data_IF_268027601268
#
_entry.id   IF_268027601268
#
_cell.length_a   1.000
_cell.length_b   1.000
_cell.length_c   1.000
_cell.angle_alpha   90.00
_cell.angle_beta   90.00
_cell.angle_gamma   90.00
#
_symmetry.space_group_name_H-M   'P 1'
#
loop_
_entity.id
_entity.type
_entity.pdbx_description
1 polymer ?
#
# COMPACT_ATOMS: atom_id res chain seq x y z
N UNK A 1 -36.01 -6.21 28.99
CA UNK A 1 -34.75 -5.80 28.61
C UNK A 1 -33.74 -6.71 28.00
N UNK A 2 -33.00 -7.34 29.16
CA UNK A 2 -31.63 -8.27 28.95
C UNK A 2 -31.98 -9.46 27.78
N UNK A 3 -33.01 -10.18 27.65
CA UNK A 3 -32.97 -11.05 26.59
C UNK A 3 -32.85 -10.61 25.29
N UNK A 4 -32.83 -9.30 24.94
CA UNK A 4 -32.79 -8.12 23.65
C UNK A 4 -31.20 -7.86 23.47
N UNK A 5 -30.28 -8.01 24.84
CA UNK A 5 -28.94 -7.22 24.80
C UNK A 5 -28.40 -8.51 24.31
N UNK A 6 -28.30 -10.02 25.28
CA UNK A 6 -27.71 -11.08 24.65
C UNK A 6 -27.42 -11.80 22.86
N UNK A 7 -28.48 -11.48 22.13
CA UNK A 7 -28.34 -11.68 20.63
C UNK A 7 -27.89 -10.18 20.34
N UNK A 8 -27.75 -9.72 20.51
CA UNK A 8 -27.22 -7.99 19.93
C UNK A 8 -25.63 -8.04 20.37
N UNK A 9 -25.20 -8.68 21.01
CA UNK A 9 -24.09 -8.43 21.85
C UNK A 9 -22.74 -9.63 20.79
N UNK A 10 -23.67 -10.70 20.78
CA UNK A 10 -23.53 -12.35 20.00
C UNK A 10 -23.18 -11.21 18.65
N UNK A 11 -23.98 -11.05 17.98
CA UNK A 11 -24.00 -10.20 16.66
C UNK A 11 -22.89 -9.38 16.74
N UNK A 12 -22.83 -8.23 17.50
CA UNK A 12 -21.46 -7.50 17.76
C UNK A 12 -20.08 -8.50 17.27
N UNK A 13 -20.25 -9.28 18.05
CA UNK A 13 -19.07 -9.98 18.21
C UNK A 13 -18.79 -10.76 17.40
N UNK A 14 -19.54 -11.01 16.21
CA UNK A 14 -19.66 -12.12 15.08
C UNK A 14 -18.96 -10.62 14.18
N UNK A 15 -19.87 -9.69 14.00
CA UNK A 15 -19.57 -8.44 13.10
C UNK A 15 -18.00 -8.27 13.39
N UNK A 16 -17.41 -8.24 14.55
CA UNK A 16 -16.18 -7.63 14.59
C UNK A 16 -15.36 -8.60 14.30
N UNK A 17 -15.68 -9.95 14.15
CA UNK A 17 -14.66 -11.23 13.87
C UNK A 17 -14.38 -11.08 11.93
N UNK A 18 -15.43 -10.22 11.66
CA UNK A 18 -15.35 -9.86 9.71
C UNK A 18 -14.58 -8.83 9.51
N UNK A 19 -14.00 -7.93 10.92
CA UNK A 19 -13.28 -6.89 10.57
C UNK A 19 -12.00 -7.39 10.24
N UNK A 20 -11.48 -7.33 8.80
CA UNK A 20 -10.56 -7.63 8.27
C UNK A 20 -9.57 -6.47 8.09
N UNK A 21 -8.52 -6.04 8.96
CA UNK A 21 -7.04 -5.04 8.67
C UNK A 21 -7.04 -5.59 7.21
N UNK A 22 -6.88 -4.64 6.35
CA UNK A 22 -5.88 -4.21 5.18
C UNK A 22 -4.57 -4.32 5.91
N UNK A 23 -3.35 -5.00 5.69
CA UNK A 23 -2.31 -4.42 6.11
C UNK A 23 -1.67 -4.09 4.64
N UNK A 24 -0.85 -3.53 4.84
CA UNK A 24 -0.20 -2.85 3.45
C UNK A 24 1.31 -4.23 3.44
N UNK A 25 1.44 -4.64 1.85
CA UNK A 25 2.45 -5.32 1.59
C UNK A 25 3.56 -4.84 1.78
N UNK A 26 4.72 -5.56 2.70
CA UNK A 26 6.15 -5.36 2.63
C UNK A 26 6.62 -5.44 1.06
N UNK A 27 7.09 -4.42 0.70
CA UNK A 27 8.01 -4.63 -0.57
C UNK A 27 9.20 -4.15 -0.60
N UNK A 28 10.04 -5.24 -0.12
CA UNK A 28 11.62 -5.34 -1.02
C UNK A 28 11.98 -4.70 -1.96
N UNK A 29 11.42 -4.63 -3.20
CA UNK A 29 11.73 -4.34 -4.15
C UNK A 29 10.77 -3.66 -5.42
N UNK A 30 11.10 -2.95 -5.83
CA UNK A 30 9.94 -1.47 -6.85
C UNK A 30 10.87 -1.74 -8.18
N UNK A 31 10.08 -2.10 -9.59
CA UNK A 31 10.77 -1.31 -10.67
C UNK A 31 9.81 -0.32 -11.63
N UNK A 32 10.45 0.29 -11.80
CA UNK A 32 9.20 1.68 -13.02
C UNK A 32 9.76 1.22 -14.08
N UNK A 33 8.64 1.16 -14.97
CA UNK A 33 8.36 1.54 -16.11
C UNK A 33 8.48 2.49 -16.53
N UNK A 34 8.88 3.36 -17.33
CA UNK A 34 8.75 4.32 -17.34
C UNK A 34 8.37 4.66 -18.96
N UNK A 35 7.08 5.34 -19.75
CA UNK A 35 6.52 5.37 -20.46
C UNK A 35 6.78 6.98 -21.37
N UNK A 36 8.72 6.91 -21.63
CA UNK A 36 8.96 8.14 -22.08
C UNK A 36 10.83 8.22 -21.93
N UNK A 37 11.07 8.74 -22.71
CA UNK A 37 12.72 8.80 -22.77
C UNK A 37 13.38 9.34 -21.46
N UNK A 38 14.62 9.05 -21.65
CA UNK A 38 15.75 9.56 -20.61
C UNK A 38 15.59 10.78 -20.61
N UNK A 39 15.49 11.54 -19.26
CA UNK A 39 15.51 12.87 -18.76
C UNK A 39 14.35 13.94 -19.25
N UNK A 40 13.29 13.21 -20.04
CA UNK A 40 11.81 14.04 -20.10
C UNK A 40 11.50 13.97 -18.41
N UNK A 41 9.99 14.43 -18.53
CA UNK A 41 9.50 15.13 -17.26
C UNK A 41 8.99 13.59 -16.82
N UNK A 42 8.42 12.57 -17.51
CA UNK A 42 8.12 11.13 -16.99
C UNK A 42 9.37 10.57 -16.04
N UNK A 43 10.29 10.49 -16.85
CA UNK A 43 11.49 10.01 -16.40
C UNK A 43 12.34 10.71 -15.04
N UNK A 44 12.41 11.93 -14.95
CA UNK A 44 12.31 12.78 -13.69
C UNK A 44 11.12 12.42 -12.98
N UNK A 45 9.79 12.52 -13.13
CA UNK A 45 9.05 12.33 -11.94
C UNK A 45 9.14 10.57 -11.36
N UNK A 46 9.31 9.85 -12.34
CA UNK A 46 9.83 8.54 -11.75
C UNK A 46 10.76 8.17 -10.52
N UNK A 47 12.09 8.45 -10.98
CA UNK A 47 13.23 8.73 -10.52
C UNK A 47 13.07 9.12 -9.36
N UNK A 48 12.41 10.77 -8.82
CA UNK A 48 11.96 11.59 -7.58
C UNK A 48 11.30 10.46 -6.85
N UNK A 49 9.79 10.17 -7.52
CA UNK A 49 8.91 9.21 -6.86
C UNK A 49 10.00 8.30 -5.89
N UNK A 50 10.93 7.85 -6.67
CA UNK A 50 11.56 6.74 -6.07
C UNK A 50 12.59 6.61 -5.01
N UNK A 51 13.50 7.58 -5.41
CA UNK A 51 14.52 8.52 -3.82
C UNK A 51 13.63 8.70 -2.88
N UNK A 52 12.38 9.06 -3.25
CA UNK A 52 11.45 9.67 -1.93
C UNK A 52 10.85 8.24 -1.40
N UNK A 53 10.75 7.32 -1.77
CA UNK A 53 9.88 5.86 -0.92
C UNK A 53 11.14 4.93 -0.78
N UNK A 54 12.73 4.91 -1.13
CA UNK A 54 13.81 4.78 -0.51
C UNK A 54 14.21 5.82 0.92
N UNK A 55 14.10 6.74 1.08
CA UNK A 55 14.53 7.80 1.77
C UNK A 55 13.36 7.56 2.83
N UNK A 56 11.86 7.26 2.73
CA UNK A 56 11.49 7.15 3.82
C UNK A 56 10.93 5.63 4.41
N UNK A 57 12.19 4.91 3.96
CA UNK A 57 12.12 3.29 4.21
C UNK A 57 10.49 2.82 3.54
N UNK A 58 9.91 3.05 2.64
CA UNK A 58 8.96 2.49 2.38
C UNK A 58 9.11 0.99 1.36
N UNK A 59 10.19 1.30 0.53
CA UNK A 59 10.74 -0.06 -0.22
C UNK A 59 12.33 0.33 0.06
N UNK A 60 12.84 -0.86 0.04
CA UNK A 60 14.34 -0.98 0.40
C UNK A 60 15.17 -0.91 -1.15
N UNK A 61 14.35 -1.24 -2.40
CA UNK A 61 15.28 -0.64 -3.41
C UNK A 61 14.48 -0.41 -4.45
N UNK A 62 14.79 0.28 -5.38
CA UNK A 62 14.03 0.91 -6.54
C UNK A 62 14.67 0.73 -7.88
N UNK A 63 14.57 0.50 -8.96
CA UNK A 63 14.96 0.29 -10.67
C UNK A 63 14.08 0.92 -11.14
N UNK A 64 14.87 1.17 -12.44
CA UNK A 64 14.31 2.17 -13.45
C UNK A 64 14.58 1.55 -14.90
N UNK A 65 13.39 1.32 -15.74
CA UNK A 65 13.70 0.86 -17.17
C UNK A 65 12.64 2.13 -18.07
N UNK A 66 13.33 3.33 -19.07
CA UNK A 66 12.69 3.89 -19.95
C UNK A 66 12.45 2.81 -21.30
N UNK A 67 10.95 2.63 -21.98
CA UNK A 67 10.61 2.31 -22.62
C UNK A 67 10.95 2.94 -24.21
#
# INVERSE_FOLDING_TARGET
MLKVIKPTLAASIIAASFSFNAFAADIEKMHFLIPGGAGGGWDMTARGTGDVLVKSDIVENVSFQNL
#
